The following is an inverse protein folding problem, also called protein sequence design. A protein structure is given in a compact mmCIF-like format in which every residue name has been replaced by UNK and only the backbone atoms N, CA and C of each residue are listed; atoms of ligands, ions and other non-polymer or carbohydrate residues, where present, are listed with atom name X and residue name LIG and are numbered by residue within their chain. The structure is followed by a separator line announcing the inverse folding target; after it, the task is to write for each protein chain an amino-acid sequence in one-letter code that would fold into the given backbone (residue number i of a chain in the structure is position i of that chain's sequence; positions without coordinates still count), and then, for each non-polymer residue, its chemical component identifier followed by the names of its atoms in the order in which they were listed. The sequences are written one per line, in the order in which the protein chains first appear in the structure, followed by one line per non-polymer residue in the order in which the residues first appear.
data_IF_604149619949
#
_entry.id   IF_604149619949
#
_cell.length_a   1.000
_cell.length_b   1.000
_cell.length_c   1.000
_cell.angle_alpha   90.00
_cell.angle_beta   90.00
_cell.angle_gamma   90.00
#
_symmetry.space_group_name_H-M   'P 1'
#
loop_
_entity.id
_entity.type
_entity.pdbx_description
1 polymer ?
#
# COMPACT_ATOMS: atom_id res chain seq x y z
N UNK A 1 -7.36 -16.25 -25.74
CA UNK A 1 -8.30 -15.16 -25.83
C UNK A 1 -7.93 -14.21 -26.79
N UNK A 2 -8.31 -13.71 -27.95
CA UNK A 2 -7.86 -12.81 -28.76
C UNK A 2 -7.98 -11.09 -28.40
N UNK A 3 -6.90 -10.66 -28.74
CA UNK A 3 -7.67 -8.80 -28.12
C UNK A 3 -8.43 -8.21 -28.91
N UNK A 4 -9.09 -7.62 -28.93
CA UNK A 4 -10.50 -7.03 -29.56
C UNK A 4 -9.96 -5.52 -30.39
N UNK A 5 -8.48 -4.93 -30.24
CA UNK A 5 -8.01 -3.97 -30.56
C UNK A 5 -7.61 -4.53 -32.08
N UNK A 6 -6.58 -5.87 -31.95
CA UNK A 6 -5.47 -6.43 -32.46
C UNK A 6 -5.37 -7.71 -32.99
N UNK A 7 -6.24 -8.47 -32.27
CA UNK A 7 -6.79 -10.10 -32.74
C UNK A 7 -5.53 -10.45 -32.43
N UNK A 8 -4.29 -10.36 -31.78
CA UNK A 8 -3.26 -11.24 -31.11
C UNK A 8 -3.83 -11.91 -30.30
N UNK A 9 -3.40 -13.11 -29.93
CA UNK A 9 -3.16 -14.28 -28.89
C UNK A 9 -2.62 -14.09 -27.77
N UNK A 10 -1.50 -13.19 -28.13
CA UNK A 10 -0.88 -12.48 -26.73
C UNK A 10 -1.32 -11.90 -26.19
N UNK A 11 -1.80 -12.77 -24.54
CA UNK A 11 -3.08 -11.99 -24.06
C UNK A 11 -2.80 -12.11 -22.50
N UNK A 12 -2.41 -11.70 -21.55
CA UNK A 12 -2.37 -12.55 -20.59
C UNK A 12 -3.32 -11.24 -19.41
N UNK A 13 -3.83 -11.99 -18.05
CA UNK A 13 -4.45 -11.74 -17.29
C UNK A 13 -3.94 -11.11 -16.70
N UNK A 14 -4.38 -9.45 -16.20
CA UNK A 14 -3.72 -8.12 -15.38
C UNK A 14 -3.20 -8.82 -14.08
N UNK A 15 -3.54 -10.00 -13.44
CA UNK A 15 -3.14 -10.11 -11.93
C UNK A 15 -1.85 -10.67 -12.84
N UNK A 16 -1.36 -11.11 -13.42
CA UNK A 16 -0.33 -12.18 -13.63
C UNK A 16 0.54 -11.24 -14.35
N UNK A 17 0.27 -10.07 -15.02
CA UNK A 17 1.56 -9.32 -15.65
C UNK A 17 1.76 -7.99 -14.07
N UNK A 18 0.92 -8.04 -13.12
CA UNK A 18 1.17 -7.37 -12.17
C UNK A 18 2.27 -8.09 -10.89
N UNK A 19 2.22 -9.18 -11.06
CA UNK A 19 2.57 -10.21 -10.12
C UNK A 19 3.86 -10.49 -10.95
N UNK A 20 4.14 -10.72 -12.44
CA UNK A 20 5.43 -10.81 -12.80
C UNK A 20 6.21 -9.51 -12.93
N UNK A 21 6.16 -8.19 -13.00
CA UNK A 21 6.07 -7.13 -13.03
C UNK A 21 6.61 -6.69 -11.54
N UNK A 22 6.38 -7.26 -10.45
CA UNK A 22 6.51 -6.67 -9.09
C UNK A 22 7.31 -7.37 -8.38
N UNK A 23 9.06 -6.98 -7.76
CA UNK A 23 9.27 -7.44 -7.58
C UNK A 23 9.95 -6.95 -5.59
N UNK A 24 9.72 -7.96 -4.73
CA UNK A 24 9.98 -7.14 -3.03
C UNK A 24 11.16 -7.03 -2.90
N UNK A 25 11.99 -6.31 -2.78
CA UNK A 25 13.04 -6.04 -2.51
C UNK A 25 13.23 -6.14 -0.61
N UNK A 26 14.06 -7.70 -0.39
CA UNK A 26 13.87 -7.21 1.36
C UNK A 26 15.51 -7.26 1.50
N UNK A 27 16.50 -6.06 1.89
CA UNK A 27 17.64 -5.84 2.10
C UNK A 27 17.82 -6.11 3.65
N UNK A 28 18.47 -6.35 4.17
CA UNK A 28 18.74 -6.51 5.79
C UNK A 28 20.22 -6.34 5.86
N UNK A 29 20.88 -5.39 5.68
CA UNK A 29 22.51 -4.68 6.07
C UNK A 29 22.34 -4.70 7.15
N UNK A 30 23.73 -5.17 7.67
CA UNK A 30 24.37 -5.58 9.63
C UNK A 30 25.38 -4.68 8.82
N UNK A 31 25.91 -3.73 9.27
CA UNK A 31 27.63 -3.53 9.25
C UNK A 31 27.57 -3.10 10.52
N UNK A 32 29.00 -3.86 10.63
CA UNK A 32 29.66 -4.10 12.23
C UNK A 32 31.42 -3.42 11.52
N UNK A 33 31.34 -2.12 12.11
CA UNK A 33 32.67 -1.71 12.07
C UNK A 33 33.45 -1.58 13.41
N UNK A 34 34.66 -1.59 13.37
CA UNK A 34 35.47 -1.47 13.83
C UNK A 34 36.03 0.18 14.40
N UNK A 35 35.65 0.71 15.35
CA UNK A 35 36.35 2.26 15.12
C UNK A 35 37.96 2.41 15.97
N UNK A 36 39.00 2.38 15.15
CA UNK A 36 40.10 2.35 15.98
C UNK A 36 40.72 4.18 16.40
N UNK A 37 39.34 5.22 16.65
CA UNK A 37 39.27 6.48 17.06
C UNK A 37 38.93 6.74 18.47
N UNK A 38 37.96 5.43 18.83
CA UNK A 38 37.44 5.73 20.40
C UNK A 38 38.45 4.90 21.13
N UNK A 39 39.07 5.61 22.30
CA UNK A 39 39.85 4.97 23.86
C UNK A 39 39.00 3.78 24.56
N UNK A 40 37.86 3.97 24.45
CA UNK A 40 37.04 2.70 24.51
C UNK A 40 36.46 1.76 23.41
N UNK A 41 36.89 0.76 23.72
CA UNK A 41 36.98 -0.13 22.42
C UNK A 41 35.27 -0.58 22.49
N UNK A 42 34.21 -0.08 21.47
CA UNK A 42 33.27 0.27 20.90
C UNK A 42 32.94 -0.72 19.73
N UNK A 43 32.48 -1.40 19.54
CA UNK A 43 31.83 -1.94 18.51
C UNK A 43 30.61 -1.28 18.11
N UNK A 44 30.84 -0.54 16.93
CA UNK A 44 29.35 0.18 16.10
C UNK A 44 28.76 -0.38 15.44
N UNK A 45 27.72 -1.16 15.38
CA UNK A 45 26.71 -2.08 14.34
C UNK A 45 25.53 -1.25 14.17
N UNK A 46 25.81 -0.85 12.70
CA UNK A 46 24.35 -0.28 11.88
C UNK A 46 24.05 -1.45 11.78
N UNK A 47 22.41 -1.47 11.82
CA UNK A 47 21.51 -2.43 11.85
C UNK A 47 19.74 -1.40 10.10
N UNK A 48 20.45 -1.49 9.45
CA UNK A 48 19.61 -0.81 8.20
C UNK A 48 18.47 -2.20 7.50
N UNK A 49 17.24 -1.61 7.55
CA UNK A 49 16.64 -2.50 7.13
C UNK A 49 15.98 -1.61 5.70
N UNK A 50 16.45 -1.64 4.46
CA UNK A 50 15.51 -1.47 3.22
C UNK A 50 14.32 -2.07 2.96
N UNK A 51 13.17 -2.20 3.11
CA UNK A 51 11.84 -2.54 2.11
C UNK A 51 11.68 -1.66 1.21
N UNK A 52 12.29 -2.12 -0.21
CA UNK A 52 11.45 -1.99 -1.19
C UNK A 52 10.88 -2.51 -2.50
N UNK A 53 9.76 -1.78 -3.11
CA UNK A 53 9.41 -3.13 -4.37
C UNK A 53 9.12 -1.88 -5.57
N UNK A 54 10.54 -3.04 -6.52
CA UNK A 54 10.86 -2.92 -7.84
C UNK A 54 9.60 -3.12 -8.39
N UNK A 55 8.95 -2.32 -9.83
CA UNK A 55 7.96 -2.34 -10.29
C UNK A 55 8.24 -1.98 -11.84
N UNK A 56 7.95 -2.89 -13.17
CA UNK A 56 7.80 -2.69 -14.10
C UNK A 56 7.13 -1.62 -14.95
N UNK A 57 7.07 -1.22 -15.57
CA UNK A 57 5.97 -0.21 -16.59
C UNK A 57 4.87 -0.61 -16.81
N UNK A 58 5.03 -1.83 -16.95
CA UNK A 58 3.14 -2.91 -17.48
C UNK A 58 2.71 -3.18 -15.64
N UNK A 59 3.23 -3.65 -14.85
CA UNK A 59 2.31 -3.57 -13.80
C UNK A 59 2.07 -2.80 -12.87
N UNK A 60 3.22 -1.21 -12.99
CA UNK A 60 1.94 -0.57 -12.57
C UNK A 60 0.77 0.14 -13.27
N UNK A 61 0.60 -0.28 -14.54
CA UNK A 61 -0.91 -0.28 -15.44
C UNK A 61 -1.72 -1.12 -15.08
N UNK A 62 -1.02 -2.23 -14.18
CA UNK A 62 -1.91 -3.51 -14.42
C UNK A 62 -2.53 -3.42 -12.69
N UNK A 63 -1.78 -2.03 -11.96
CA UNK A 63 -1.85 -1.95 -10.31
C UNK A 63 -3.34 -2.19 -10.35
N UNK A 64 -3.49 -2.99 -8.83
CA UNK A 64 -4.66 -3.53 -8.51
C UNK A 64 -5.11 -2.36 -7.85
N UNK A 65 -6.49 -2.16 -7.58
CA UNK A 65 -7.02 -1.08 -6.83
C UNK A 65 -6.39 -1.20 -5.49
N UNK A 66 -6.17 -0.29 -4.80
CA UNK A 66 -5.66 -0.30 -3.25
C UNK A 66 -6.94 -0.30 -2.21
N UNK A 67 -6.70 -0.91 -1.26
CA UNK A 67 -7.63 -0.89 0.06
C UNK A 67 -7.40 0.05 0.75
N UNK A 68 -8.35 0.64 1.22
CA UNK A 68 -7.59 2.08 2.41
C UNK A 68 -7.54 1.58 3.97
N UNK A 69 -6.39 1.84 4.49
CA UNK A 69 -5.97 1.26 5.54
C UNK A 69 -6.30 2.20 6.49
N UNK A 70 -6.61 1.53 7.86
CA UNK A 70 -7.11 2.16 9.18
C UNK A 70 -6.47 2.54 9.83
N UNK A 71 -4.86 2.17 9.64
CA UNK A 71 -4.22 2.54 10.53
C UNK A 71 -4.11 3.91 11.08
N UNK A 72 -4.25 4.89 10.56
CA UNK A 72 -4.81 6.57 10.55
C UNK A 72 -6.02 6.79 11.49
N UNK A 73 -7.15 6.53 11.03
CA UNK A 73 -8.16 6.76 11.88
C UNK A 73 -8.14 6.07 13.39
N UNK A 74 -7.34 4.92 13.70
CA UNK A 74 -7.23 4.54 14.96
C UNK A 74 -6.07 5.34 15.45
N UNK A 75 -4.91 5.61 15.00
CA UNK A 75 -3.89 6.96 15.97
C UNK A 75 -5.07 8.01 16.07
N UNK A 76 -5.42 8.78 15.40
CA UNK A 76 -6.51 9.71 15.48
C UNK A 76 -7.21 9.17 17.23
N UNK A 77 -7.78 8.06 16.79
CA UNK A 77 -8.69 7.78 18.16
C UNK A 77 -8.46 8.22 19.29
N UNK A 78 -6.92 6.61 19.53
CA UNK A 78 -6.05 6.49 20.71
C UNK A 78 -5.73 8.02 21.02
N UNK A 79 -5.17 8.93 19.78
CA UNK A 79 -4.47 10.62 20.20
C UNK A 79 -5.96 11.53 20.97
N UNK A 80 -7.15 10.91 20.65
CA UNK A 80 -8.22 12.03 21.10
C UNK A 80 -8.87 11.19 22.72
N UNK A 81 -8.71 10.41 22.66
CA UNK A 81 -8.53 9.22 24.25
C UNK A 81 -7.58 10.14 25.20
N UNK A 82 -6.68 9.96 25.02
CA UNK A 82 -5.53 10.48 25.49
C UNK A 82 -5.94 12.15 25.98
N UNK A 83 -5.86 12.82 25.44
CA UNK A 83 -6.33 14.08 25.30
C UNK A 83 -7.44 14.57 26.51
N UNK A 84 -8.56 13.19 26.84
CA UNK A 84 -9.18 13.33 27.80
C UNK A 84 -8.68 13.91 29.48
N UNK A 85 -7.77 13.72 29.82
CA UNK A 85 -7.14 13.97 31.12
C UNK A 85 -6.49 15.47 31.22
N UNK A 86 -7.00 16.13 30.21
CA UNK A 86 -6.60 17.21 30.54
C UNK A 86 -7.63 18.43 30.88
N UNK A 87 -7.07 20.38 30.51
CA UNK A 87 -7.95 21.03 30.57
C UNK A 87 -9.37 21.10 29.67
N UNK A 88 -10.40 21.87 29.87
CA UNK A 88 -11.29 21.92 28.99
C UNK A 88 -11.32 22.00 27.54
N UNK A 89 -10.33 23.36 27.12
CA UNK A 89 -9.98 22.68 25.83
C UNK A 89 -9.39 21.61 24.97
N UNK A 90 -8.23 21.42 25.65
CA UNK A 90 -7.92 19.63 25.16
C UNK A 90 -8.87 18.67 25.10
N UNK A 91 -10.46 18.59 26.13
CA UNK A 91 -10.76 17.51 26.05
C UNK A 91 -11.95 18.11 24.75
N UNK A 92 -12.12 19.18 24.21
CA UNK A 92 -12.57 19.47 23.03
C UNK A 92 -12.13 19.23 21.83
N UNK A 93 -11.11 19.31 21.88
CA UNK A 93 -9.75 19.09 20.70
C UNK A 93 -10.05 17.31 20.92
N UNK A 94 -9.68 16.64 21.98
CA UNK A 94 -10.17 15.28 22.09
C UNK A 94 -11.38 14.21 21.29
N UNK A 95 -12.22 15.61 21.47
CA UNK A 95 -13.56 15.20 20.81
C UNK A 95 -13.62 14.93 19.50
N UNK A 96 -12.82 16.31 18.65
CA UNK A 96 -12.47 16.36 17.71
C UNK A 96 -12.39 15.42 16.62
N UNK A 97 -11.06 15.00 17.51
CA UNK A 97 -10.03 14.16 16.66
C UNK A 97 -10.65 12.68 16.96
N UNK A 98 -10.88 12.55 17.79
CA UNK A 98 -12.25 11.25 17.91
C UNK A 98 -13.37 11.39 16.93
N UNK A 99 -14.13 12.10 16.44
CA UNK A 99 -15.49 12.82 15.63
C UNK A 99 -15.18 12.17 14.22
N UNK A 100 -13.18 13.28 14.00
CA UNK A 100 -13.26 12.75 13.01
C UNK A 100 -12.17 11.83 12.68
N UNK A 101 -11.63 10.49 13.32
CA UNK A 101 -11.40 9.59 13.12
C UNK A 101 -12.04 8.80 12.92
N UNK A 102 -13.32 8.84 13.53
CA UNK A 102 -14.40 7.57 13.55
C UNK A 102 -14.89 8.44 12.07
N UNK A 103 -15.30 9.37 11.55
CA UNK A 103 -15.82 9.60 10.26
C UNK A 103 -14.95 8.99 8.91
N UNK A 104 -13.49 9.43 9.55
CA UNK A 104 -12.62 8.88 8.06
C UNK A 104 -12.77 7.38 8.13
N UNK A 105 -12.22 6.65 9.52
CA UNK A 105 -13.09 5.11 9.31
C UNK A 105 -14.01 4.39 9.15
N UNK A 106 -15.38 5.21 9.30
CA UNK A 106 -16.26 5.18 8.26
C UNK A 106 -16.32 5.05 7.27
N UNK A 107 -15.61 6.42 6.58
CA UNK A 107 -15.47 7.01 4.74
C UNK A 107 -14.30 5.33 4.41
N UNK A 108 -13.82 5.03 4.66
CA UNK A 108 -12.40 3.94 4.64
C UNK A 108 -13.08 2.42 4.56
N UNK A 109 -14.14 2.37 5.93
CA UNK A 109 -15.02 1.29 5.96
C UNK A 109 -16.38 1.43 4.69
N UNK A 110 -17.23 2.15 4.27
CA UNK A 110 -17.42 1.89 3.32
C UNK A 110 -16.92 1.75 1.78
N UNK A 111 -15.83 2.70 1.90
CA UNK A 111 -14.85 2.41 0.81
C UNK A 111 -14.53 0.94 0.34
N UNK A 112 -13.99 0.00 1.21
CA UNK A 112 -13.57 -1.18 1.41
C UNK A 112 -14.44 -2.30 1.45
N UNK A 113 -16.09 -2.10 1.26
CA UNK A 113 -16.74 -2.67 1.69
C UNK A 113 -17.59 -2.89 0.44
N UNK A 114 -18.11 -1.69 0.11
CA UNK A 114 -19.15 -1.47 -1.30
C UNK A 114 -18.08 -0.84 -2.71
N UNK A 115 -17.28 -0.44 -2.17
CA UNK A 115 -16.63 -0.01 -3.85
C UNK A 115 -15.40 -1.30 -4.56
N UNK A 116 -15.09 -1.21 -3.13
CA UNK A 116 -13.45 -2.13 -3.11
C UNK A 116 -13.89 -3.94 -3.99
N UNK A 117 -14.55 -3.95 -3.61
CA UNK A 117 -15.27 -5.31 -3.92
C UNK A 117 -15.20 -6.13 -5.50
N UNK A 118 -15.82 -5.08 -6.36
CA UNK A 118 -17.06 -4.67 -7.22
C UNK A 118 -15.36 -4.40 -8.18
N UNK A 119 -14.90 -3.30 -7.82
CA UNK A 119 -13.81 -3.01 -8.73
C UNK A 119 -12.79 -4.16 -8.86
N UNK A 120 -12.51 -4.90 -7.54
CA UNK A 120 -11.65 -5.60 -7.26
C UNK A 120 -11.82 -7.42 -8.24
N UNK A 121 -13.33 -7.67 -8.59
CA UNK A 121 -13.53 -7.92 -9.14
C UNK A 121 -13.18 -8.21 -10.83
N UNK A 122 -13.86 -6.72 -11.23
CA UNK A 122 -13.58 -6.25 -12.42
C UNK A 122 -11.92 -6.47 -12.99
N UNK A 123 -11.20 -6.31 -12.08
CA UNK A 123 -9.67 -6.41 -12.30
C UNK A 123 -9.31 -7.43 -12.76
N UNK A 124 -9.89 -8.48 -11.49
CA UNK A 124 -9.46 -9.49 -12.23
C UNK A 124 -9.90 -10.52 -13.22
N UNK A 125 -10.97 -10.12 -13.46
CA UNK A 125 -11.59 -10.54 -15.14
C UNK A 125 -11.26 -9.70 -16.12
N UNK A 126 -10.02 -8.66 -15.23
CA UNK A 126 -9.60 -7.64 -17.35
C UNK A 126 -8.40 -8.50 -17.37
N UNK A 127 -8.04 -8.50 -19.01
CA UNK A 127 -6.96 -9.01 -19.46
C UNK A 127 -6.04 -7.23 -20.21
N UNK A 128 -5.09 -7.80 -20.87
CA UNK A 128 -3.89 -7.00 -21.25
C UNK A 128 -3.35 -7.90 -22.55
N UNK A 129 -3.27 -6.94 -23.54
CA UNK A 129 -3.05 -7.52 -24.65
C UNK A 129 -1.03 -7.08 -24.47
N UNK A 130 -0.37 -7.99 -24.89
CA UNK A 130 1.36 -7.89 -24.95
C UNK A 130 1.62 -6.93 -25.46
N UNK A 131 0.82 -6.98 -26.82
CA UNK A 131 1.11 -6.62 -28.13
C UNK A 131 0.68 -5.39 -28.21
N UNK A 132 -0.02 -4.76 -27.85
CA UNK A 132 -1.25 -3.46 -28.33
C UNK A 132 -1.20 -2.41 -26.56
N UNK A 133 -1.10 -3.34 -25.97
CA UNK A 133 -1.31 -2.90 -24.70
C UNK A 133 -2.99 -2.32 -24.40
N UNK A 134 -4.31 -2.75 -25.22
CA UNK A 134 -4.77 -2.52 -24.33
C UNK A 134 -5.60 -3.47 -23.46
N UNK A 135 -6.11 -2.75 -22.62
CA UNK A 135 -6.57 -3.23 -21.43
C UNK A 135 -8.52 -4.06 -21.48
N UNK A 136 -8.98 -5.32 -21.89
CA UNK A 136 -10.21 -5.44 -22.00
C UNK A 136 -11.12 -6.52 -20.70
N UNK A 137 -12.32 -6.32 -20.62
CA UNK A 137 -13.05 -7.35 -19.75
C UNK A 137 -13.51 -8.51 -20.25
N UNK A 138 -13.37 -9.83 -20.20
CA UNK A 138 -14.57 -10.46 -20.58
C UNK A 138 -15.36 -10.48 -19.95
N UNK A 139 -16.82 -9.93 -20.62
CA UNK A 139 -18.37 -10.34 -20.07
C UNK A 139 -18.61 -11.80 -20.25
#
# INVERSE_FOLDING_TARGET
MNCTSCNSENTQRLEVIYEDGTQHIHTKSKTAGTSLFNPIGGLFGAKTTTKGVSMSSAAKKAAPPIKKSFGWPIIMIIAGIICFNGTIGVILIGLLLIASGGFLGYKNFKYNSEIFPPLYSNWLNSWMCNKCGSIFTTE
#
